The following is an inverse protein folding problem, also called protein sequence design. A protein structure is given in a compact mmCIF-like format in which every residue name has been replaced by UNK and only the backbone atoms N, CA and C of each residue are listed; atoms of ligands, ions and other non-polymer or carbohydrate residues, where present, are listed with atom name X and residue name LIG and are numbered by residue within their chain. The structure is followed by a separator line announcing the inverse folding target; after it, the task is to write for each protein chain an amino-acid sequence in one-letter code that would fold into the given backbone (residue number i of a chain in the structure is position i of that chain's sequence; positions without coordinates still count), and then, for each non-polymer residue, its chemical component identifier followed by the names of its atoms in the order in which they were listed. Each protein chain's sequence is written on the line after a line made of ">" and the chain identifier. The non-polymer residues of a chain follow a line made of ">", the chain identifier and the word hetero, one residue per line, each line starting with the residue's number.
data_IF_287910008503
#
_entry.id   IF_287910008503
#
_cell.length_a   1.000
_cell.length_b   1.000
_cell.length_c   1.000
_cell.angle_alpha   90.00
_cell.angle_beta   90.00
_cell.angle_gamma   90.00
#
_symmetry.space_group_name_H-M   'P 1'
#
loop_
_entity.id
_entity.type
_entity.pdbx_description
1 polymer ?
#
# COMPACT_ATOMS: atom_id res chain seq x y z
N UNK A 1 8.27 6.88 11.85
CA UNK A 1 8.31 7.56 10.29
C UNK A 1 7.90 6.70 8.99
N UNK A 2 6.96 6.52 8.35
CA UNK A 2 6.60 5.54 7.01
C UNK A 2 7.69 6.41 6.20
N UNK A 3 8.20 5.70 5.27
CA UNK A 3 8.99 5.84 4.26
C UNK A 3 8.24 4.82 3.12
N UNK A 4 7.55 5.85 2.00
CA UNK A 4 7.34 4.02 0.78
C UNK A 4 8.82 3.20 0.28
N UNK A 5 8.36 1.83 0.45
CA UNK A 5 9.06 1.16 0.25
C UNK A 5 9.68 0.73 -1.63
N UNK A 6 9.39 1.44 -2.46
CA UNK A 6 9.42 1.28 -3.81
C UNK A 6 10.98 2.12 -3.72
N UNK A 7 11.71 1.50 -4.13
CA UNK A 7 13.23 1.94 -4.37
C UNK A 7 13.15 3.16 -4.75
N UNK A 8 12.79 4.00 -5.83
CA UNK A 8 12.64 5.38 -6.39
C UNK A 8 11.77 5.72 -6.03
N UNK A 9 10.82 5.58 -5.06
CA UNK A 9 9.79 6.41 -4.55
C UNK A 9 9.91 7.76 -3.52
N UNK A 10 10.25 8.66 -3.76
CA UNK A 10 10.47 10.22 -3.00
C UNK A 10 9.25 10.23 -1.61
N UNK A 11 8.46 9.20 -1.76
CA UNK A 11 7.44 9.82 -0.85
C UNK A 11 7.62 9.52 0.84
N UNK A 12 7.46 10.20 1.71
CA UNK A 12 7.45 10.01 2.53
C UNK A 12 6.67 11.16 3.94
N UNK A 13 6.05 10.40 5.10
CA UNK A 13 4.66 10.99 5.40
C UNK A 13 4.81 12.46 5.72
N UNK A 14 5.99 12.86 6.27
CA UNK A 14 6.23 14.38 6.19
C UNK A 14 5.71 14.96 5.08
N UNK A 15 6.42 14.48 4.33
CA UNK A 15 6.30 14.84 2.39
C UNK A 15 5.03 15.57 1.86
N UNK A 16 4.21 14.08 2.33
CA UNK A 16 2.90 14.01 1.93
C UNK A 16 1.79 14.26 2.54
N UNK A 17 1.89 15.02 3.64
CA UNK A 17 1.14 15.50 4.90
C UNK A 17 0.39 16.36 4.39
N UNK A 18 -0.99 16.04 4.13
CA UNK A 18 -2.33 17.41 3.67
C UNK A 18 -2.72 17.13 2.08
N UNK A 19 -1.96 15.84 1.91
CA UNK A 19 -1.77 16.11 -0.19
C UNK A 19 -2.59 14.43 -0.19
N UNK A 20 -2.93 14.01 0.58
CA UNK A 20 -4.13 12.93 0.16
C UNK A 20 -3.48 11.85 0.51
N UNK A 21 -1.89 11.39 0.37
CA UNK A 21 -1.35 10.15 0.03
C UNK A 21 -1.49 9.39 1.46
N UNK A 22 -2.03 7.95 1.33
CA UNK A 22 -2.08 6.91 2.15
C UNK A 22 -0.75 6.13 2.22
N UNK A 23 -0.49 5.45 3.36
CA UNK A 23 0.26 4.51 3.20
C UNK A 23 -0.02 3.14 3.84
N UNK A 24 0.23 2.12 3.01
CA UNK A 24 -0.57 0.85 3.08
C UNK A 24 0.22 -0.09 3.17
N UNK A 25 -0.35 -0.97 4.56
CA UNK A 25 0.73 -2.28 4.95
C UNK A 25 1.05 -3.33 3.85
N UNK A 26 1.89 -4.56 3.86
CA UNK A 26 2.13 -5.40 3.00
C UNK A 26 0.74 -6.05 3.90
N UNK A 27 0.06 -7.03 2.22
CA UNK A 27 -0.49 -8.12 3.34
C UNK A 27 -0.10 -9.02 3.97
N UNK A 28 -1.33 -9.54 4.67
CA UNK A 28 -0.55 -10.90 5.26
C UNK A 28 -0.44 -12.32 4.50
N UNK A 29 -1.09 -12.68 3.68
CA UNK A 29 -1.09 -13.65 2.67
C UNK A 29 0.41 -13.47 1.98
N UNK A 30 1.04 -14.94 2.61
CA UNK A 30 2.36 -14.57 1.93
C UNK A 30 2.39 -14.28 0.40
N UNK A 31 1.41 -14.98 -0.63
CA UNK A 31 1.84 -15.20 -2.10
C UNK A 31 1.72 -13.67 -2.58
N UNK A 32 1.01 -12.97 -1.70
CA UNK A 32 0.66 -11.68 -2.19
C UNK A 32 1.78 -10.51 -1.46
N UNK A 33 2.27 -11.01 -0.46
CA UNK A 33 3.17 -10.32 0.01
C UNK A 33 4.77 -10.50 -0.58
N UNK A 34 5.05 -11.54 -0.81
CA UNK A 34 6.06 -11.71 -1.95
C UNK A 34 6.11 -10.63 -2.92
N UNK A 35 4.50 -11.19 -4.01
CA UNK A 35 4.39 -10.21 -5.16
C UNK A 35 4.38 -8.52 -5.12
N UNK A 36 4.01 -8.05 -3.41
CA UNK A 36 4.40 -7.03 -3.13
C UNK A 36 5.64 -6.16 -2.94
N UNK A 37 6.77 -7.21 -2.55
CA UNK A 37 8.39 -7.17 -1.85
C UNK A 37 8.88 -6.96 -3.43
N UNK A 38 8.94 -8.08 -4.48
CA UNK A 38 9.39 -8.30 -5.73
C UNK A 38 8.73 -6.77 -6.25
N UNK A 39 7.97 -6.22 -6.02
CA UNK A 39 7.34 -4.89 -7.44
C UNK A 39 7.64 -3.44 -6.25
N UNK A 40 8.44 -3.83 -4.93
CA UNK A 40 9.16 -2.25 -5.12
C UNK A 40 10.45 -2.67 -5.30
N UNK A 41 10.87 -3.26 -6.12
CA UNK A 41 12.53 -2.85 -6.60
C UNK A 41 13.33 -2.46 -5.87
N UNK A 42 13.39 -3.32 -4.29
CA UNK A 42 14.43 -2.98 -3.36
C UNK A 42 15.40 -4.37 -3.61
N UNK A 43 16.45 -3.56 -3.20
CA UNK A 43 18.22 -4.69 -3.40
C UNK A 43 18.05 -5.46 -2.06
N UNK A 44 17.73 -4.75 -0.90
CA UNK A 44 18.03 -4.68 0.85
C UNK A 44 16.55 -5.55 0.96
N UNK A 45 16.62 -6.18 2.24
CA UNK A 45 15.45 -6.48 2.99
C UNK A 45 14.67 -6.21 3.06
N UNK A 46 13.34 -5.92 2.81
CA UNK A 46 11.95 -5.43 3.27
C UNK A 46 11.00 -5.87 4.25
N UNK A 47 11.50 -5.52 5.10
CA UNK A 47 10.44 -5.74 6.94
C UNK A 47 8.85 -5.22 6.32
N UNK A 48 8.49 -6.38 6.02
CA UNK A 48 7.21 -6.31 5.27
C UNK A 48 6.15 -6.07 6.62
N UNK A 49 6.62 -6.14 7.55
CA UNK A 49 5.61 -6.04 9.12
C UNK A 49 5.29 -4.20 9.36
N UNK A 50 6.15 -3.74 9.21
CA UNK A 50 7.00 -2.23 9.14
C UNK A 50 6.88 -1.46 7.75
N UNK A 51 7.36 -2.00 6.79
CA UNK A 51 6.97 -1.36 5.54
C UNK A 51 5.91 -0.93 5.18
N UNK A 52 5.98 0.28 4.24
CA UNK A 52 4.34 0.79 3.50
C UNK A 52 4.69 0.73 2.34
N UNK A 53 3.46 1.08 1.36
CA UNK A 53 3.71 1.24 0.12
C UNK A 53 2.30 2.33 -0.31
N UNK A 54 3.21 3.51 -0.68
CA UNK A 54 2.07 5.06 -0.66
C UNK A 54 0.98 4.59 -1.60
N UNK A 55 -0.10 5.28 -1.68
CA UNK A 55 -0.92 5.16 -2.36
C UNK A 55 -1.15 5.49 -4.16
N UNK A 56 0.03 6.12 -4.29
CA UNK A 56 0.02 6.47 -5.97
C UNK A 56 0.71 5.26 -6.50
N UNK A 57 1.13 4.35 -6.17
CA UNK A 57 1.26 3.10 -6.63
C UNK A 57 0.55 2.31 -6.67
N UNK A 58 -0.93 2.72 -6.76
CA UNK A 58 -1.88 1.21 -6.91
C UNK A 58 -2.82 2.29 -7.57
N UNK A 59 -3.59 1.55 -8.18
CA UNK A 59 -4.80 2.39 -9.43
C UNK A 59 -5.52 2.72 -8.45
N UNK A 60 -6.45 3.64 -8.62
CA UNK A 60 -8.03 3.73 -8.00
C UNK A 60 -8.85 2.50 -7.80
N UNK A 61 -9.41 2.20 -9.11
CA UNK A 61 -9.87 0.76 -9.39
C UNK A 61 -9.14 0.27 -8.65
N UNK A 62 -8.14 -0.34 -8.11
CA UNK A 62 -7.01 -1.60 -7.35
C UNK A 62 -8.09 -1.26 -5.99
N UNK A 63 -8.38 -0.17 -5.58
CA UNK A 63 -8.91 -0.18 -4.21
C UNK A 63 -10.47 -0.44 -4.07
N UNK A 64 -10.23 -1.39 -2.89
CA UNK A 64 -11.80 -2.10 -2.50
C UNK A 64 -12.23 -1.30 -2.04
N UNK A 65 -13.51 -0.50 -2.68
CA UNK A 65 -14.70 0.01 -1.66
C UNK A 65 -15.28 -0.99 -0.19
N UNK A 66 -15.19 -0.82 0.96
CA UNK A 66 -14.94 -1.54 1.93
C UNK A 66 -16.57 -1.30 2.09
N UNK A 67 -17.14 -2.10 1.55
CA UNK A 67 -18.58 -2.16 1.17
C UNK A 67 -19.37 -2.59 2.48
N UNK A 68 -18.28 -3.70 2.94
CA UNK A 68 -19.17 -4.06 4.51
C UNK A 68 -19.05 -3.58 5.48
N UNK A 69 -18.03 -2.79 5.98
CA UNK A 69 -17.81 -1.70 6.69
C UNK A 69 -18.56 -1.11 6.82
N UNK A 70 -19.01 -0.10 5.07
CA UNK A 70 -19.83 1.04 4.89
C UNK A 70 -21.63 0.29 5.39
N UNK A 71 -21.80 -1.19 4.83
CA UNK A 71 -23.35 -1.64 5.43
C UNK A 71 -23.18 -1.76 7.04
N UNK A 72 -21.85 -2.02 6.98
CA UNK A 72 -22.27 -2.09 8.69
C UNK A 72 -22.12 -1.18 9.96
N UNK A 73 -22.00 0.53 9.22
CA UNK A 73 -21.63 1.57 9.47
C UNK A 73 -20.10 1.80 10.27
N UNK A 74 -19.18 1.05 10.03
CA UNK A 74 -17.82 0.80 11.19
C UNK A 74 -17.01 1.57 9.72
N UNK A 75 -15.79 1.69 10.01
CA UNK A 75 -14.86 3.09 9.62
C UNK A 75 -14.54 1.91 8.65
N UNK A 76 -14.64 2.45 7.32
CA UNK A 76 -14.08 1.91 5.60
C UNK A 76 -12.58 1.82 5.98
N UNK A 77 -11.86 0.81 5.87
CA UNK A 77 -10.73 0.76 5.24
C UNK A 77 -10.38 0.75 4.08
N UNK A 78 -9.48 1.41 3.28
CA UNK A 78 -9.05 1.51 2.11
C UNK A 78 -8.10 -0.30 2.11
N UNK A 79 -9.01 -0.91 1.57
CA UNK A 79 -8.43 -2.70 1.61
C UNK A 79 -8.20 -2.50 0.09
N UNK A 80 -7.38 -2.99 -0.74
CA UNK A 80 -6.94 -3.22 -2.18
C UNK A 80 -7.46 -4.94 -2.57
N UNK A 81 -7.92 -4.44 -3.98
CA UNK A 81 -8.25 -6.12 -4.33
C UNK A 81 -7.34 -6.95 -4.57
N UNK A 82 -7.72 -8.29 -4.51
CA UNK A 82 -6.78 -9.39 -4.21
C UNK A 82 -5.64 -9.77 -4.82
N UNK A 83 -5.60 -9.00 -6.18
CA UNK A 83 -5.13 -8.90 -7.40
C UNK A 83 -4.70 -7.61 -7.67
N UNK A 84 -4.83 -6.58 -6.78
CA UNK A 84 -4.21 -5.03 -6.84
C UNK A 84 -2.74 -5.20 -6.28
N UNK A 85 -2.24 -5.40 -7.15
CA UNK A 85 -0.59 -5.38 -7.30
C UNK A 85 -0.20 -3.82 -7.03
N UNK A 86 1.56 -3.07 -6.63
CA UNK A 86 1.61 -1.71 -6.91
C UNK A 86 2.39 -1.81 -8.48
N UNK A 87 1.57 -0.96 -9.23
CA UNK A 87 2.39 -0.60 -10.27
C UNK A 87 3.50 0.35 -10.49
N UNK A 88 4.71 -0.75 -10.67
CA UNK A 88 6.04 0.65 -10.38
C UNK A 88 5.97 1.16 -11.74
N UNK A 89 5.85 2.88 -11.74
CA UNK A 89 6.27 3.47 -12.38
C UNK A 89 7.83 4.01 -12.01
#
# INVERSE_FOLDING_TARGET
>A
MSACAVAACPNYHRKTKGKGVIYHMFPVCPNRNKIWISKCKRQDHINAKYARICSDHFKPSDCMDDMKNRLLGLNQKKIFKPDAVPNVA
#
